data_IF_762265662466
#
_entry.id   IF_762265662466
#
_cell.length_a   1.000
_cell.length_b   1.000
_cell.length_c   1.000
_cell.angle_alpha   90.00
_cell.angle_beta   90.00
_cell.angle_gamma   90.00
#
_symmetry.space_group_name_H-M   'P 1'
#
loop_
_entity.id
_entity.type
_entity.pdbx_description
1 polymer ?
#
# COMPACT_ATOMS: atom_id res chain seq x y z
N UNK A 1 5.52 -20.02 4.63
CA UNK A 1 5.54 -20.58 3.09
C UNK A 1 4.16 -21.52 2.88
N UNK A 2 3.19 -21.03 4.06
CA UNK A 2 1.83 -21.48 3.18
C UNK A 2 1.27 -20.48 2.44
N UNK A 3 1.64 -18.80 2.53
CA UNK A 3 0.59 -18.35 1.85
C UNK A 3 1.02 -18.13 -0.08
N UNK A 4 2.16 -18.52 -0.32
CA UNK A 4 2.35 -18.77 -1.71
C UNK A 4 1.50 -20.07 -2.05
N UNK A 5 1.25 -21.17 -1.90
CA UNK A 5 0.37 -22.39 -2.23
C UNK A 5 -0.86 -21.95 -2.55
N UNK A 6 -1.89 -21.53 -1.76
CA UNK A 6 -3.03 -20.57 -1.98
C UNK A 6 -3.35 -19.89 -3.33
N UNK A 7 -1.95 -19.01 -3.55
CA UNK A 7 -1.78 -18.15 -4.66
C UNK A 7 -1.84 -18.68 -6.01
N UNK A 8 -0.77 -19.81 -6.01
CA UNK A 8 -1.03 -20.26 -7.29
C UNK A 8 -2.48 -21.32 -7.51
N UNK A 9 -2.63 -21.79 -6.81
CA UNK A 9 -3.99 -22.17 -6.69
C UNK A 9 -5.19 -20.99 -7.46
N UNK A 10 -5.35 -20.19 -6.75
CA UNK A 10 -6.50 -19.34 -7.21
C UNK A 10 -5.84 -18.43 -8.25
N UNK A 11 -5.13 -18.91 -8.92
CA UNK A 11 -4.76 -18.00 -10.19
C UNK A 11 -4.79 -19.55 -11.47
N UNK A 12 -4.59 -20.98 -11.14
CA UNK A 12 -4.84 -21.31 -12.04
C UNK A 12 -6.07 -22.09 -11.60
N UNK A 13 -7.04 -22.25 -10.97
CA UNK A 13 -8.49 -22.72 -10.21
C UNK A 13 -9.74 -21.68 -10.82
N UNK A 14 -9.12 -20.39 -10.76
CA UNK A 14 -10.43 -19.10 -10.87
C UNK A 14 -10.54 -19.01 -12.51
N UNK A 15 -11.40 -19.83 -13.05
CA UNK A 15 -11.98 -19.51 -14.18
C UNK A 15 -12.63 -17.75 -13.78
N UNK A 16 -11.81 -16.68 -14.20
CA UNK A 16 -12.30 -15.26 -14.78
C UNK A 16 -13.37 -15.35 -14.32
N UNK A 17 -14.39 -14.84 -13.70
CA UNK A 17 -15.58 -14.80 -13.75
C UNK A 17 -15.57 -14.01 -14.97
N UNK A 18 -16.83 -14.42 -15.83
CA UNK A 18 -17.21 -13.16 -17.21
C UNK A 18 -17.37 -11.78 -16.91
N UNK A 19 -17.90 -11.75 -15.89
CA UNK A 19 -18.25 -10.31 -15.16
C UNK A 19 -16.85 -9.81 -15.25
N UNK A 20 -16.01 -9.66 -14.42
CA UNK A 20 -14.68 -9.22 -14.58
C UNK A 20 -13.82 -9.49 -15.83
N UNK A 21 -14.34 -10.59 -16.97
CA UNK A 21 -13.59 -10.34 -18.44
C UNK A 21 -13.94 -8.79 -18.83
N UNK A 22 -15.21 -8.30 -18.54
CA UNK A 22 -16.13 -7.49 -19.35
C UNK A 22 -15.78 -6.19 -18.61
N UNK A 23 -15.86 -5.84 -17.37
CA UNK A 23 -15.75 -4.91 -16.46
C UNK A 23 -13.76 -4.59 -16.99
N UNK A 24 -12.57 -5.95 -17.60
CA UNK A 24 -11.74 -5.51 -18.07
C UNK A 24 -12.07 -4.53 -19.55
N UNK A 25 -12.69 -5.43 -20.59
CA UNK A 25 -12.95 -4.54 -22.02
C UNK A 25 -13.53 -3.59 -21.68
N UNK A 26 -14.60 -2.97 -20.82
CA UNK A 26 -14.95 -1.93 -20.16
C UNK A 26 -13.91 -0.74 -19.72
N UNK A 27 -13.10 -0.95 -19.15
CA UNK A 27 -11.89 0.03 -18.43
C UNK A 27 -10.74 -0.15 -19.68
N UNK A 28 -10.51 -0.85 -20.35
CA UNK A 28 -9.45 -0.49 -21.11
C UNK A 28 -10.06 -0.05 -22.40
N UNK A 29 -11.20 -0.18 -22.76
CA UNK A 29 -11.78 0.73 -24.36
C UNK A 29 -12.40 2.40 -23.70
N UNK A 30 -12.47 2.99 -22.49
CA UNK A 30 -12.61 3.67 -21.93
C UNK A 30 -11.47 4.71 -21.49
N UNK A 31 -10.46 3.86 -21.22
CA UNK A 31 -8.92 4.10 -21.26
C UNK A 31 -8.53 4.65 -22.44
N UNK A 32 -8.16 3.59 -23.70
CA UNK A 32 -8.53 4.09 -24.97
C UNK A 32 -8.94 5.17 -25.92
N UNK A 33 -9.96 5.29 -25.49
CA UNK A 33 -10.94 6.76 -25.96
C UNK A 33 -10.03 8.01 -24.91
N UNK A 34 -9.91 8.10 -23.10
CA UNK A 34 -9.33 9.53 -22.99
C UNK A 34 -8.70 9.29 -23.62
N UNK A 35 -7.30 8.48 -23.81
CA UNK A 35 -6.37 8.52 -24.16
C UNK A 35 -6.31 9.09 -25.74
N UNK A 36 -6.97 8.64 -27.08
CA UNK A 36 -7.25 9.63 -28.11
C UNK A 36 -7.75 10.95 -27.93
N UNK A 37 -8.39 11.06 -26.83
CA UNK A 37 -8.68 12.84 -26.96
C UNK A 37 -7.50 13.23 -25.90
N UNK A 38 -6.89 12.98 -24.81
CA UNK A 38 -5.77 13.94 -24.22
C UNK A 38 -4.61 13.98 -25.21
N UNK A 39 -3.92 12.95 -25.89
CA UNK A 39 -2.55 12.26 -27.39
C UNK A 39 -3.21 13.15 -28.68
N UNK A 40 -4.62 13.45 -28.87
CA UNK A 40 -5.26 13.71 -30.39
C UNK A 40 -4.44 12.05 -31.18
N UNK A 41 -4.28 11.09 -30.46
CA UNK A 41 -4.16 10.07 -31.76
C UNK A 41 -5.23 9.53 -31.64
N UNK A 42 -5.97 9.61 -32.88
CA UNK A 42 -7.23 9.07 -33.68
C UNK A 42 -7.08 7.87 -33.81
N UNK A 43 -5.80 6.87 -34.14
CA UNK A 43 -5.80 5.75 -34.79
C UNK A 43 -6.44 4.84 -33.40
N UNK A 44 -6.20 5.28 -32.58
CA UNK A 44 -6.75 4.36 -31.37
C UNK A 44 -8.20 4.48 -30.86
N UNK A 45 -8.96 5.56 -31.61
CA UNK A 45 -10.37 5.36 -31.76
C UNK A 45 -11.27 3.93 -32.47
N UNK A 46 -10.53 3.46 -33.35
CA UNK A 46 -11.17 2.40 -33.83
C UNK A 46 -10.87 1.28 -33.27
N UNK A 47 -10.18 0.44 -32.53
CA UNK A 47 -9.90 -0.53 -31.64
C UNK A 47 -10.74 -0.53 -30.35
N UNK A 48 -10.81 0.83 -29.51
CA UNK A 48 -11.98 1.13 -28.45
C UNK A 48 -13.32 0.45 -28.40
N UNK A 49 -13.97 0.66 -29.31
CA UNK A 49 -15.39 0.24 -29.61
C UNK A 49 -15.61 -1.18 -29.95
N UNK A 50 -14.08 -2.12 -30.75
CA UNK A 50 -13.82 -2.98 -31.16
C UNK A 50 -14.01 -3.91 -29.82
N UNK A 51 -12.92 -3.57 -29.06
CA UNK A 51 -12.87 -4.57 -27.96
C UNK A 51 -13.87 -4.24 -26.70
N UNK A 52 -14.61 -2.83 -26.94
CA UNK A 52 -16.04 -2.86 -25.99
C UNK A 52 -16.65 -4.07 -26.61
N UNK A 53 -17.09 -4.19 -27.84
CA UNK A 53 -18.56 -4.92 -28.83
C UNK A 53 -17.62 -6.38 -28.01
N UNK A 54 -16.20 -6.43 -28.54
CA UNK A 54 -16.06 -7.91 -28.01
C UNK A 54 -16.17 -8.55 -26.23
N UNK A 55 -16.20 -7.59 -25.59
CA UNK A 55 -16.23 -7.66 -24.33
C UNK A 55 -17.72 -7.86 -24.29
N UNK A 56 -18.34 -7.46 -24.62
CA UNK A 56 -19.96 -7.52 -24.60
C UNK A 56 -20.77 -8.95 -25.59
N UNK A 57 -20.06 -9.23 -25.95
CA UNK A 57 -20.28 -10.41 -26.87
C UNK A 57 -20.26 -11.66 -26.80
N UNK A 58 -18.88 -11.70 -26.84
CA UNK A 58 -17.76 -12.84 -26.33
C UNK A 58 -16.27 -12.36 -25.61
N UNK A 59 -16.81 -12.37 -24.47
CA UNK A 59 -15.59 -12.09 -23.45
C UNK A 59 -14.64 -12.92 -23.28
N UNK A 60 -14.93 -14.19 -23.53
CA UNK A 60 -14.15 -15.30 -23.47
C UNK A 60 -12.65 -15.08 -24.32
N UNK A 61 -12.91 -14.31 -25.31
CA UNK A 61 -11.61 -14.00 -25.93
C UNK A 61 -10.68 -13.15 -25.78
N UNK A 62 -11.08 -12.09 -24.30
CA UNK A 62 -10.31 -11.21 -23.62
C UNK A 62 -9.46 -12.02 -22.57
N UNK A 63 -10.04 -13.22 -22.92
CA UNK A 63 -9.34 -14.16 -20.99
C UNK A 63 -7.77 -14.00 -21.19
N UNK A 64 -7.21 -14.25 -21.71
CA UNK A 64 -5.58 -14.10 -21.58
C UNK A 64 -4.95 -12.74 -21.54
N UNK A 65 -5.69 -12.10 -21.93
CA UNK A 65 -5.09 -10.05 -21.70
C UNK A 65 -5.77 -9.73 -20.00
N UNK A 66 -6.77 -10.52 -20.16
CA UNK A 66 -7.38 -9.56 -18.40
C UNK A 66 -6.39 -10.31 -17.37
N UNK A 67 -6.24 -12.12 -17.58
CA UNK A 67 -5.17 -12.66 -16.87
C UNK A 67 -4.25 -11.90 -16.16
N UNK A 68 -3.32 -11.40 -17.60
CA UNK A 68 -2.23 -11.18 -17.42
C UNK A 68 -2.33 -9.71 -16.30
N UNK A 69 -3.22 -8.71 -16.69
CA UNK A 69 -3.76 -7.36 -16.26
C UNK A 69 -3.83 -7.37 -14.94
N UNK A 70 -4.69 -8.99 -14.52
CA UNK A 70 -5.45 -8.74 -13.29
C UNK A 70 -4.09 -9.51 -12.60
N UNK A 71 -2.99 -10.13 -13.15
CA UNK A 71 -1.96 -11.28 -12.31
C UNK A 71 -1.08 -9.86 -12.15
N UNK A 72 -0.45 -8.80 -12.94
CA UNK A 72 0.30 -7.23 -12.76
C UNK A 72 -0.73 -6.97 -11.47
N UNK A 73 -2.04 -6.36 -11.76
CA UNK A 73 -2.35 -5.61 -10.41
C UNK A 73 -2.62 -5.98 -9.24
N UNK A 74 -2.53 -7.26 -9.18
CA UNK A 74 -2.44 -7.76 -7.69
C UNK A 74 -1.19 -7.88 -7.13
N UNK A 75 -0.07 -8.19 -8.20
CA UNK A 75 1.56 -8.01 -7.82
C UNK A 75 1.61 -6.41 -7.40
N UNK A 76 1.04 -5.48 -7.87
CA UNK A 76 1.09 -4.07 -7.22
C UNK A 76 0.14 -3.69 -6.57
N UNK A 77 -0.94 -4.62 -6.14
CA UNK A 77 -1.89 -4.60 -4.82
C UNK A 77 -0.84 -5.16 -3.83
N UNK A 78 -0.27 -5.61 -3.87
CA UNK A 78 0.62 -6.64 -2.66
C UNK A 78 1.55 -5.27 -2.14
N UNK A 79 2.71 -5.04 -2.91
CA UNK A 79 3.43 -3.81 -2.93
C UNK A 79 2.85 -2.58 -2.38
N UNK A 80 1.31 -2.27 -2.40
CA UNK A 80 1.01 -1.17 -2.47
C UNK A 80 0.63 -0.68 -1.05
N UNK A 81 0.16 -1.81 -0.11
CA UNK A 81 0.40 -1.78 1.10
C UNK A 81 1.79 -1.27 1.96
N UNK A 82 3.18 -1.45 1.74
CA UNK A 82 4.23 -1.43 1.99
C UNK A 82 4.66 -0.23 1.69
N UNK A 83 4.78 0.41 0.22
CA UNK A 83 4.87 1.64 -0.23
C UNK A 83 4.23 2.83 0.57
N UNK A 84 2.44 2.59 0.79
CA UNK A 84 1.41 3.68 1.45
C UNK A 84 1.69 3.79 2.63
N UNK A 85 2.46 2.48 3.51
CA UNK A 85 3.00 2.52 4.72
C UNK A 85 4.44 3.80 4.63
N UNK A 86 5.06 2.89 4.01
CA UNK A 86 6.51 4.19 4.18
C UNK A 86 6.22 5.51 3.90
N UNK A 87 5.40 5.66 2.88
CA UNK A 87 5.00 7.16 2.26
C UNK A 87 4.23 7.85 3.63
N UNK A 88 3.37 7.63 4.29
CA UNK A 88 2.69 7.65 6.05
C UNK A 88 3.76 7.89 6.71
N UNK A 89 4.60 7.31 7.23
CA UNK A 89 6.16 6.89 8.01
C UNK A 89 6.80 8.47 7.50
N UNK A 90 6.98 8.53 6.14
CA UNK A 90 8.00 9.53 6.25
C UNK A 90 7.38 10.98 5.80
N UNK A 91 6.34 11.34 5.58
CA UNK A 91 5.04 12.52 5.69
C UNK A 91 5.32 12.68 7.25
N UNK A 92 5.04 12.02 7.81
CA UNK A 92 4.24 12.18 9.22
C UNK A 92 4.96 11.98 10.20
N UNK A 93 5.40 10.62 10.57
CA UNK A 93 6.55 10.16 11.77
C UNK A 93 7.85 10.68 11.62
N UNK A 94 8.56 10.93 10.37
CA UNK A 94 10.06 11.19 10.20
C UNK A 94 10.16 12.44 11.28
N UNK A 95 8.88 13.70 9.72
CA UNK A 95 9.24 14.91 10.60
C UNK A 95 8.62 15.24 11.96
N UNK A 96 8.21 14.49 12.67
CA UNK A 96 7.10 14.46 14.15
C UNK A 96 8.43 13.89 14.70
N UNK A 97 9.49 13.54 14.54
CA UNK A 97 10.46 13.24 15.27
C UNK A 97 11.22 14.08 15.05
N UNK A 98 11.29 14.32 14.02
CA UNK A 98 12.69 15.32 13.79
C UNK A 98 12.22 16.81 14.32
N UNK A 99 10.91 17.56 14.55
CA UNK A 99 10.27 18.48 15.73
C UNK A 99 10.92 18.04 16.86
N UNK A 100 10.52 16.73 17.71
CA UNK A 100 11.01 16.53 19.16
C UNK A 100 12.41 16.50 18.94
N UNK A 101 13.30 16.37 18.37
CA UNK A 101 14.98 16.39 18.36
C UNK A 101 14.70 17.73 18.25
N UNK A 102 14.31 19.01 17.67
CA UNK A 102 14.67 19.98 17.45
C UNK A 102 14.64 20.86 18.64
N UNK A 103 13.21 20.58 19.17
CA UNK A 103 12.16 20.98 20.42
C UNK A 103 13.59 20.68 21.59
N UNK A 104 14.15 19.86 21.75
CA UNK A 104 14.88 19.21 22.43
C UNK A 104 14.45 18.73 23.83
N UNK A 105 13.05 17.94 23.63
CA UNK A 105 12.66 16.91 24.17
C UNK A 105 13.08 15.70 24.48
N UNK A 106 14.22 15.58 25.25
CA UNK A 106 15.06 14.26 25.68
C UNK A 106 14.46 13.65 27.07
N UNK A 107 13.82 12.86 26.63
CA UNK A 107 13.00 12.21 27.76
C UNK A 107 13.95 11.19 28.65
N UNK A 108 15.19 10.93 28.15
CA UNK A 108 16.00 10.25 28.13
C UNK A 108 17.33 10.65 28.84
N UNK A 109 17.10 11.53 28.84
CA UNK A 109 18.06 13.22 29.42
C UNK A 109 19.64 11.96 28.64
N UNK A 110 19.89 11.86 27.67
CA UNK A 110 20.88 10.62 26.99
C UNK A 110 21.90 12.16 26.60
N UNK A 111 21.68 13.12 26.11
CA UNK A 111 22.62 14.33 26.15
C UNK A 111 23.63 14.82 27.35
N UNK A 112 23.21 14.59 28.67
CA UNK A 112 23.51 15.06 29.82
C UNK A 112 25.29 14.06 29.70
N UNK A 113 26.16 15.09 29.87
CA UNK A 113 27.45 14.64 30.39
C UNK A 113 27.46 13.74 31.51
N UNK A 114 26.44 13.15 32.70
CA UNK A 114 26.59 12.71 33.56
C UNK A 114 27.22 11.03 33.87
N UNK A 115 27.91 10.59 34.29
CA UNK A 115 28.06 9.01 34.23
C UNK A 115 27.18 8.18 34.95
N UNK A 116 25.80 8.47 35.47
CA UNK A 116 24.36 8.40 35.67
C UNK A 116 23.48 8.60 35.57
N UNK A 117 22.35 8.17 34.97
CA UNK A 117 20.84 8.96 34.99
C UNK A 117 20.81 9.00 36.74
N UNK A 118 20.76 8.16 37.31
CA UNK A 118 20.04 8.23 38.45
C UNK A 118 20.36 9.50 39.48
N UNK A 119 19.10 10.01 39.85
CA UNK A 119 19.20 10.77 40.99
C UNK A 119 19.31 10.94 42.36
N UNK A 120 20.29 11.19 42.62
CA UNK A 120 20.57 11.22 44.14
C UNK A 120 19.46 11.95 45.28
N UNK A 121 18.67 10.61 45.85
CA UNK A 121 17.68 10.61 46.76
C UNK A 121 17.66 10.81 48.36
N UNK A 122 18.21 12.01 48.57
CA UNK A 122 18.72 12.13 49.88
C UNK A 122 17.30 12.82 50.44
N UNK A 123 16.38 11.74 50.94
CA UNK A 123 15.14 11.60 52.15
C UNK A 123 15.36 10.72 53.20
N UNK A 124 14.76 10.79 54.17
CA UNK A 124 14.55 10.07 54.84
C UNK A 124 13.48 8.74 54.52
N UNK A 125 13.65 7.46 54.30
CA UNK A 125 12.70 6.43 54.21
C UNK A 125 11.75 6.28 54.94
N UNK A 126 10.65 6.47 54.55
CA UNK A 126 9.60 6.32 55.33
C UNK A 126 8.76 5.03 55.14
N UNK A 127 7.79 4.28 55.94
CA UNK A 127 7.00 3.12 55.96
C UNK A 127 5.80 3.17 54.23
N UNK A 128 6.02 4.58 53.96
CA UNK A 128 4.94 4.56 53.05
C UNK A 128 5.78 4.37 51.59
N UNK A 129 6.79 4.56 51.62
CA UNK A 129 8.28 4.47 50.83
C UNK A 129 8.11 3.27 50.21
N UNK A 130 7.83 2.10 50.88
CA UNK A 130 7.68 0.82 50.86
C UNK A 130 6.31 0.57 50.01
N UNK A 131 5.17 1.01 50.11
CA UNK A 131 3.60 0.85 49.04
C UNK A 131 3.49 1.57 47.72
N UNK A 132 4.45 2.74 48.02
CA UNK A 132 4.79 3.55 46.53
C UNK A 132 6.00 3.16 46.24
N UNK A 133 6.67 2.54 45.69
CA UNK A 133 7.98 2.20 45.29
C UNK A 133 8.35 2.74 44.30
N UNK A 134 7.96 3.33 43.20
CA UNK A 134 8.25 4.10 42.17
C UNK A 134 7.86 5.32 42.15
#
# INVERSE_FOLDING_TARGET
MWAFSNFKKNILVNDLAVKQIRDFAIVVSVLFIFIAFYFSIYILLVPAPVIFLIGMFKPTLLKLPAIAWFTISNILGYFSGKIILTVIFLVFVIPFGFIRKLTGYDSLKNRQTKKTTFTDRNHIFSSIDFKKPF
#
